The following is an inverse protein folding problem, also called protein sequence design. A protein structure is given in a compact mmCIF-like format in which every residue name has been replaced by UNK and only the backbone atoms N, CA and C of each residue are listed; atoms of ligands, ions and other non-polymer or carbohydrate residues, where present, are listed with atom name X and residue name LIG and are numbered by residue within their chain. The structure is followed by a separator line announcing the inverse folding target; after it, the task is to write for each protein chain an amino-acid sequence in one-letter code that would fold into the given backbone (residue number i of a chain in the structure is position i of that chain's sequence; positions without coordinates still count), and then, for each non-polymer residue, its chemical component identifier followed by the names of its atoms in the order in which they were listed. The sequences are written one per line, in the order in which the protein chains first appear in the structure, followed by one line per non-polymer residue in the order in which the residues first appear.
data_IF_597923504120
#
_entry.id   IF_597923504120
#
_cell.length_a   1.000
_cell.length_b   1.000
_cell.length_c   1.000
_cell.angle_alpha   90.00
_cell.angle_beta   90.00
_cell.angle_gamma   90.00
#
_symmetry.space_group_name_H-M   'P 1'
#
loop_
_entity.id
_entity.type
_entity.pdbx_description
1 polymer ?
#
# COMPACT_ATOMS: atom_id res chain seq x y z
N UNK A 1 -4.66 -25.48 0.69
CA UNK A 1 -4.48 -24.89 -0.39
C UNK A 1 -4.96 -23.90 -1.29
N UNK A 2 -5.95 -23.77 -0.95
CA UNK A 2 -7.01 -22.48 -1.40
C UNK A 2 -6.70 -20.63 -0.89
N UNK A 3 -6.08 -20.77 0.36
CA UNK A 3 -5.68 -19.43 1.37
C UNK A 3 -4.09 -19.32 0.65
N UNK A 4 -2.91 -20.13 0.13
CA UNK A 4 -1.85 -19.43 -0.17
C UNK A 4 -1.47 -19.17 -1.84
N UNK A 5 -2.87 -19.84 -2.62
CA UNK A 5 -3.02 -19.14 -3.72
C UNK A 5 -3.47 -17.63 -3.69
N UNK A 6 -4.38 -18.34 -2.96
CA UNK A 6 -5.35 -16.48 -2.76
C UNK A 6 -4.20 -15.38 -2.50
N UNK A 7 -3.33 -15.42 -1.75
CA UNK A 7 -2.18 -14.70 -0.80
C UNK A 7 -1.23 -14.27 -2.05
N UNK A 8 -0.38 -15.00 -2.77
CA UNK A 8 0.40 -14.99 -4.15
C UNK A 8 -0.59 -13.77 -4.99
N UNK A 9 -1.98 -14.19 -4.93
CA UNK A 9 -2.24 -13.19 -6.14
C UNK A 9 -2.41 -11.91 -5.25
N UNK A 10 -3.27 -11.95 -4.29
CA UNK A 10 -3.28 -10.76 -3.87
C UNK A 10 -1.71 -10.08 -3.65
N UNK A 11 -0.62 -10.42 -3.69
CA UNK A 11 0.91 -9.83 -3.79
C UNK A 11 0.92 -9.42 -4.98
N UNK A 12 0.80 -10.21 -6.51
CA UNK A 12 1.41 -9.94 -7.54
C UNK A 12 0.08 -8.91 -7.79
N UNK A 13 -1.18 -8.67 -7.39
CA UNK A 13 -2.20 -7.64 -7.89
C UNK A 13 -1.56 -6.75 -7.02
N UNK A 14 -1.07 -6.26 -6.20
CA UNK A 14 -0.74 -5.09 -5.29
C UNK A 14 0.66 -4.68 -5.75
N UNK A 15 1.56 -5.37 -6.25
CA UNK A 15 2.81 -5.12 -6.82
C UNK A 15 2.38 -4.63 -8.30
N UNK A 16 1.35 -5.55 -8.90
CA UNK A 16 1.41 -4.75 -10.47
C UNK A 16 0.60 -3.44 -10.42
N UNK A 17 -0.37 -3.20 -9.93
CA UNK A 17 -0.86 -2.13 -9.34
C UNK A 17 -0.20 -0.51 -8.73
N UNK A 18 0.95 -1.22 -7.96
CA UNK A 18 1.96 -0.16 -7.66
C UNK A 18 3.00 -0.06 -8.87
N UNK A 19 3.49 -1.11 -9.68
CA UNK A 19 4.63 -0.84 -10.71
C UNK A 19 3.79 -0.17 -12.11
N UNK A 20 2.34 0.11 -11.79
CA UNK A 20 1.71 0.67 -13.11
C UNK A 20 1.87 2.04 -12.61
N UNK A 21 1.56 2.65 -11.58
CA UNK A 21 1.98 3.95 -10.85
C UNK A 21 3.71 4.61 -10.91
N UNK A 22 4.19 3.45 -10.92
CA UNK A 22 5.50 3.85 -11.28
C UNK A 22 6.06 4.35 -12.18
N UNK A 23 5.26 2.92 -13.41
CA UNK A 23 5.40 3.65 -14.76
C UNK A 23 5.09 4.48 -15.12
N UNK A 24 3.87 5.05 -14.54
CA UNK A 24 3.16 6.34 -14.79
C UNK A 24 3.88 7.68 -14.35
N UNK A 25 4.27 7.83 -13.63
CA UNK A 25 4.81 8.58 -12.72
C UNK A 25 6.48 8.71 -13.36
N UNK A 26 6.89 8.15 -13.87
CA UNK A 26 8.36 7.98 -14.42
C UNK A 26 9.60 7.86 -13.43
N UNK A 27 8.73 7.10 -12.30
CA UNK A 27 10.46 6.55 -11.00
C UNK A 27 9.89 8.42 -10.40
N UNK A 28 9.28 8.96 -10.87
CA UNK A 28 9.30 10.57 -9.86
C UNK A 28 8.78 10.54 -8.62
N UNK A 29 7.65 9.62 -8.44
CA UNK A 29 6.97 9.59 -7.08
C UNK A 29 6.93 8.91 -6.09
N UNK A 30 6.81 7.49 -7.24
CA UNK A 30 7.38 5.95 -6.50
C UNK A 30 8.22 4.95 -7.03
N UNK A 31 9.05 4.35 -5.96
CA UNK A 31 10.59 3.75 -5.95
C UNK A 31 10.58 2.34 -6.60
N UNK A 32 11.40 1.69 -7.58
CA UNK A 32 11.40 0.01 -7.58
C UNK A 32 11.06 -0.58 -6.36
N UNK A 33 11.70 0.05 -4.66
CA UNK A 33 11.33 -1.08 -3.72
C UNK A 33 9.92 -0.50 -3.22
N UNK A 34 9.43 -0.35 -3.68
CA UNK A 34 8.09 0.37 -3.08
C UNK A 34 7.20 -0.88 -4.10
N UNK A 35 7.56 -1.07 -4.91
CA UNK A 35 6.72 -2.18 -6.11
C UNK A 35 6.88 -3.84 -5.00
N UNK A 36 8.10 -4.09 -4.68
CA UNK A 36 8.68 -5.14 -3.70
C UNK A 36 7.70 -4.72 -2.40
N UNK A 37 7.47 -3.95 -2.01
CA UNK A 37 7.14 -3.80 -0.49
C UNK A 37 5.54 -3.67 -0.87
N UNK A 38 4.95 -3.55 -1.61
CA UNK A 38 3.82 -3.77 -2.14
C UNK A 38 3.15 -5.07 -2.34
N UNK A 39 3.91 -5.58 -3.29
CA UNK A 39 3.81 -7.12 -3.30
C UNK A 39 4.26 -7.87 -2.01
N UNK A 40 4.98 -8.03 -0.92
CA UNK A 40 5.14 -8.71 0.10
C UNK A 40 3.94 -8.02 1.26
N UNK A 41 3.51 -7.06 1.17
CA UNK A 41 2.10 -6.43 2.01
C UNK A 41 0.78 -7.14 1.79
N UNK A 42 0.79 -7.38 0.10
CA UNK A 42 -0.37 -7.71 -0.37
C UNK A 42 -0.02 -9.43 -0.27
N UNK A 43 0.71 -9.95 0.22
CA UNK A 43 1.19 -11.29 0.55
C UNK A 43 0.45 -11.48 1.97
N UNK A 44 0.63 -10.40 2.39
CA UNK A 44 0.92 -10.81 4.05
C UNK A 44 -0.75 -10.47 4.45
N UNK A 45 -0.99 -9.65 3.75
CA UNK A 45 -2.66 -9.48 4.14
C UNK A 45 -3.49 -9.87 3.66
N UNK A 46 -3.10 -10.66 2.29
CA UNK A 46 -3.80 -11.68 1.61
C UNK A 46 -5.10 -10.90 0.84
N UNK A 47 -5.67 -11.91 0.27
CA UNK A 47 -6.99 -11.55 -0.98
C UNK A 47 -8.28 -11.08 -0.44
N UNK A 48 -8.80 -11.22 0.83
CA UNK A 48 -9.78 -10.44 1.31
C UNK A 48 -9.69 -8.69 1.48
N UNK A 49 -8.38 -8.19 1.99
CA UNK A 49 -8.28 -6.95 2.74
C UNK A 49 -7.11 -6.03 1.66
N UNK A 50 -7.08 -6.53 0.40
CA UNK A 50 -5.83 -5.91 -1.04
C UNK A 50 -6.47 -4.50 -1.20
N UNK A 51 -8.51 -4.88 -1.26
CA UNK A 51 -8.72 -3.56 -1.56
C UNK A 51 -8.41 -2.34 -0.50
N UNK A 52 -8.46 -2.97 0.68
CA UNK A 52 -8.10 -1.86 1.79
C UNK A 52 -6.73 -1.60 2.28
N UNK A 53 -5.80 -2.32 1.66
CA UNK A 53 -4.49 -1.95 1.35
C UNK A 53 -4.25 -1.06 0.64
N UNK A 54 -4.82 -0.99 -1.05
CA UNK A 54 -4.30 0.06 -1.72
C UNK A 54 -4.74 1.23 -1.63
N UNK A 55 -6.44 0.94 -1.20
CA UNK A 55 -6.91 2.28 -0.94
C UNK A 55 -6.52 2.80 -0.01
N UNK A 56 -6.68 2.61 1.49
CA UNK A 56 -5.80 3.17 2.00
C UNK A 56 -4.78 4.17 2.19
N UNK A 57 -3.85 2.81 1.93
CA UNK A 57 -2.60 3.42 1.24
C UNK A 57 -2.48 4.98 0.51
N UNK A 58 -3.20 4.72 -0.67
CA UNK A 58 -3.28 5.47 -1.46
C UNK A 58 -4.04 6.98 -0.86
N UNK A 59 -5.26 7.06 -0.09
CA UNK A 59 -5.37 7.75 0.49
C UNK A 59 -4.90 8.52 1.57
N UNK A 60 -3.92 8.11 2.17
CA UNK A 60 -3.05 8.19 3.24
C UNK A 60 -1.73 9.06 2.40
N UNK A 61 -1.75 8.69 1.57
CA UNK A 61 -0.45 9.04 0.45
C UNK A 61 -1.30 10.45 0.32
N UNK A 62 -2.12 10.56 -0.69
CA UNK A 62 -3.13 11.44 -1.58
C UNK A 62 -2.87 12.82 -0.12
N UNK A 63 -3.44 12.07 1.16
CA UNK A 63 -4.08 13.42 2.18
C UNK A 63 -2.24 13.44 2.71
N UNK A 64 -1.42 13.00 3.21
CA UNK A 64 0.07 13.85 3.25
C UNK A 64 0.99 14.68 2.07
N UNK A 65 0.05 13.95 0.73
CA UNK A 65 0.83 14.70 -0.37
C UNK A 65 -0.38 16.41 -0.03
N UNK A 66 -1.47 15.80 0.04
CA UNK A 66 -1.80 17.51 0.03
C UNK A 66 -1.64 18.40 0.97
N UNK A 67 -1.64 17.87 2.30
CA UNK A 67 -0.68 18.80 3.57
C UNK A 67 0.32 19.46 3.13
N UNK A 68 1.22 18.73 2.78
CA UNK A 68 2.69 18.56 2.41
C UNK A 68 2.64 19.66 1.47
N UNK A 69 2.06 19.90 0.08
CA UNK A 69 1.99 20.56 -0.73
C UNK A 69 1.67 21.87 -0.11
N UNK A 70 0.40 22.65 0.51
CA UNK A 70 -0.31 23.64 1.55
C UNK A 70 1.02 23.96 2.46
N UNK A 71 1.87 23.18 2.83
CA UNK A 71 2.71 23.69 4.32
C UNK A 71 3.68 24.65 3.31
N UNK A 72 4.36 23.66 2.22
CA UNK A 72 5.80 23.78 1.85
C UNK A 72 5.53 24.87 0.41
N UNK A 73 4.32 25.24 -0.12
CA UNK A 73 3.90 25.93 -1.31
C UNK A 73 4.90 25.26 -2.46
N UNK A 74 5.86 24.43 -2.57
CA UNK A 74 6.63 23.90 -3.34
C UNK A 74 5.75 23.07 -4.64
N UNK A 75 6.53 23.40 -5.57
CA UNK A 75 5.93 22.17 -6.87
C UNK A 75 6.30 20.99 -6.78
N UNK A 76 4.86 20.35 -6.97
CA UNK A 76 4.42 19.02 -7.69
C UNK A 76 5.94 17.83 -7.37
N UNK A 77 7.70 18.23 -7.57
CA UNK A 77 8.28 17.28 -7.44
C UNK A 77 8.62 17.13 -5.85
N UNK A 78 7.85 16.80 -4.99
CA UNK A 78 8.59 16.24 -3.43
C UNK A 78 8.07 15.06 -3.53
N UNK A 79 8.86 14.38 -3.18
CA UNK A 79 8.92 12.97 -3.47
C UNK A 79 8.41 12.81 -1.83
N UNK A 80 7.01 12.07 -2.15
CA UNK A 80 6.44 11.47 -1.27
C UNK A 80 6.52 10.31 -0.62
N UNK A 81 8.15 9.82 0.32
CA UNK A 81 8.16 8.12 0.95
C UNK A 81 6.74 7.77 0.89
N UNK A 82 6.42 6.51 -0.08
CA UNK A 82 4.72 5.78 -0.34
C UNK A 82 5.48 4.93 0.75
N UNK A 83 6.42 4.22 0.75
CA UNK A 83 7.00 2.78 1.73
C UNK A 83 6.29 3.46 2.99
N UNK A 84 6.40 4.52 3.78
CA UNK A 84 6.41 4.75 5.45
C UNK A 84 4.54 4.15 5.55
N UNK A 85 4.27 4.85 4.39
CA UNK A 85 2.26 4.81 4.86
C UNK A 85 1.98 2.89 3.81
N UNK A 86 2.37 2.72 2.89
CA UNK A 86 2.39 1.38 3.47
C UNK A 86 2.31 0.53 4.20
N UNK A 87 3.59 0.62 4.87
CA UNK A 87 3.71 -0.17 6.09
C UNK A 87 2.80 0.33 7.39
N UNK A 88 2.58 1.47 7.28
CA UNK A 88 1.53 1.77 8.49
C UNK A 88 0.40 0.83 8.22
N UNK A 89 -0.26 0.95 6.77
CA UNK A 89 -1.59 0.62 6.87
C UNK A 89 -1.43 -0.97 6.85
N UNK A 90 -0.43 -1.54 6.21
CA UNK A 90 0.07 -3.06 6.26
C UNK A 90 -0.20 -3.45 8.04
N UNK A 91 0.23 -2.66 9.06
CA UNK A 91 0.24 -2.95 10.30
C UNK A 91 -1.07 -2.76 10.40
N UNK A 92 -1.62 -1.62 10.50
CA UNK A 92 -3.43 -1.59 11.26
C UNK A 92 -4.28 -2.65 10.13
N UNK A 93 -4.18 -2.66 8.99
CA UNK A 93 -5.11 -4.03 9.09
C UNK A 93 -4.59 -5.28 9.47
N UNK A 94 -3.24 -5.74 9.61
CA UNK A 94 -3.01 -7.06 10.01
C UNK A 94 -3.25 -7.25 11.88
N UNK A 95 -3.63 -5.54 12.69
CA UNK A 95 -4.19 -5.58 13.83
C UNK A 95 -5.50 -5.56 13.80
N UNK A 96 -6.71 -5.50 12.56
CA UNK A 96 -7.78 -5.02 12.33
C UNK A 96 -8.46 -6.82 12.13
N UNK A 97 -7.31 -7.62 11.56
CA UNK A 97 -7.71 -9.25 11.04
C UNK A 97 -7.59 -9.82 12.45
N UNK A 98 -6.19 -9.45 13.09
CA UNK A 98 -6.29 -10.16 14.26
C UNK A 98 -7.57 -10.13 15.40
N UNK A 99 -7.66 -8.83 15.59
CA UNK A 99 -9.05 -8.70 16.40
C UNK A 99 -10.41 -9.62 15.87
N UNK A 100 -10.40 -9.54 14.73
CA UNK A 100 -11.44 -9.82 14.21
C UNK A 100 -11.76 -12.17 14.45
N UNK A 101 -9.77 -12.31 14.23
CA UNK A 101 -9.81 -13.52 14.64
C UNK A 101 -10.39 -13.92 16.67
N UNK A 102 -10.17 -12.61 17.38
CA UNK A 102 -10.07 -13.15 18.63
C UNK A 102 -11.47 -12.78 18.96
N UNK A 103 -12.29 -11.93 17.86
CA UNK A 103 -13.79 -12.42 18.34
C UNK A 103 -14.70 -13.75 18.03
N UNK A 104 -14.19 -14.72 17.17
CA UNK A 104 -14.70 -15.68 16.65
C UNK A 104 -14.41 -16.71 18.16
N UNK A 105 -13.85 -16.15 18.65
CA UNK A 105 -14.08 -17.32 20.42
C UNK A 105 -14.05 -16.54 21.48
#
# INVERSE_FOLDING_TARGET
ISFFNSSIIAGVISAGFVAILVLISRGKGLTINDILLAGYAGILVGNDEILYLLLGTSLLGSAFGLIVMLRTKKKIETLIQFAPLLCSVTIVLMFIQASDYLRLF
#
